data_IF_911161704977
#
_entry.id   IF_911161704977
#
_cell.length_a   1.000
_cell.length_b   1.000
_cell.length_c   1.000
_cell.angle_alpha   90.00
_cell.angle_beta   90.00
_cell.angle_gamma   90.00
#
_symmetry.space_group_name_H-M   'P 1'
#
loop_
_entity.id
_entity.type
_entity.pdbx_description
1 polymer ?
#
# COMPACT_ATOMS: atom_id res chain seq x y z
N UNK A 1 23.53 -29.35 -29.58
CA UNK A 1 23.60 -27.84 -29.85
C UNK A 1 22.33 -27.24 -28.72
N UNK A 2 22.99 -27.30 -27.16
CA UNK A 2 22.97 -26.43 -26.49
C UNK A 2 22.37 -25.51 -26.49
N UNK A 3 21.14 -24.83 -26.57
CA UNK A 3 20.34 -23.43 -26.45
C UNK A 3 21.01 -23.04 -25.11
N UNK A 4 21.93 -22.33 -24.60
CA UNK A 4 22.42 -20.93 -23.75
C UNK A 4 21.38 -20.24 -24.16
N UNK A 5 20.16 -19.98 -23.00
CA UNK A 5 19.45 -18.57 -22.95
C UNK A 5 20.19 -18.02 -21.96
N UNK A 6 20.54 -16.89 -22.37
CA UNK A 6 21.29 -15.56 -22.38
C UNK A 6 20.62 -15.58 -20.34
N UNK A 7 22.10 -15.48 -19.60
CA UNK A 7 21.64 -15.37 -18.10
C UNK A 7 21.64 -13.96 -18.15
N UNK A 8 20.42 -13.42 -17.08
CA UNK A 8 19.82 -12.56 -16.87
C UNK A 8 20.99 -11.42 -16.17
N UNK A 9 21.41 -10.22 -16.23
CA UNK A 9 22.45 -9.67 -15.75
C UNK A 9 22.25 -9.38 -14.02
N UNK A 10 23.40 -9.27 -13.16
CA UNK A 10 23.18 -9.45 -12.09
C UNK A 10 22.53 -8.05 -11.21
N UNK A 11 22.54 -7.11 -12.27
CA UNK A 11 22.84 -5.63 -11.63
C UNK A 11 20.71 -5.58 -11.43
N UNK A 12 20.29 -6.29 -12.22
CA UNK A 12 18.63 -6.45 -12.59
C UNK A 12 18.36 -7.16 -11.21
N UNK A 13 19.01 -7.99 -10.57
CA UNK A 13 17.83 -8.58 -9.41
C UNK A 13 18.83 -8.16 -7.98
N UNK A 14 19.80 -7.27 -8.37
CA UNK A 14 20.11 -6.20 -7.14
C UNK A 14 19.35 -5.01 -6.95
N UNK A 15 18.60 -4.50 -8.06
CA UNK A 15 17.65 -3.53 -7.84
C UNK A 15 16.69 -3.51 -7.70
N UNK A 16 16.08 -5.03 -8.50
CA UNK A 16 14.87 -5.90 -7.94
C UNK A 16 14.79 -6.11 -6.32
N UNK A 17 15.72 -6.86 -5.96
CA UNK A 17 15.41 -6.50 -4.30
C UNK A 17 15.36 -5.37 -3.79
N UNK A 18 16.39 -4.26 -4.35
CA UNK A 18 16.56 -2.65 -3.56
C UNK A 18 14.86 -1.62 -4.11
N UNK A 19 14.46 -2.00 -4.65
CA UNK A 19 12.70 -1.04 -4.83
C UNK A 19 12.14 -1.88 -3.97
N UNK A 20 11.95 -3.16 -3.28
CA UNK A 20 11.48 -4.00 -2.68
C UNK A 20 11.43 -3.75 -1.29
N UNK A 21 12.84 -3.92 -0.83
CA UNK A 21 13.62 -3.39 0.67
C UNK A 21 13.27 -2.06 1.19
N UNK A 22 13.33 -1.35 0.27
CA UNK A 22 12.86 0.24 0.26
C UNK A 22 11.31 0.38 0.42
N UNK A 23 10.79 0.56 -0.25
CA UNK A 23 8.93 0.01 -0.01
C UNK A 23 8.66 -0.65 0.99
N UNK A 24 9.08 -1.99 1.83
CA UNK A 24 8.95 -2.61 3.25
C UNK A 24 9.49 -1.30 4.01
N UNK A 25 10.49 -1.06 3.88
CA UNK A 25 10.84 0.01 4.65
C UNK A 25 10.35 1.27 5.32
N UNK A 26 9.55 2.01 3.87
CA UNK A 26 8.77 3.23 4.17
C UNK A 26 7.34 2.64 4.68
N UNK A 27 6.80 1.51 3.96
CA UNK A 27 5.35 0.83 4.24
C UNK A 27 5.36 0.77 5.86
N UNK A 28 6.07 -0.15 6.44
CA UNK A 28 6.48 -0.65 7.37
C UNK A 28 6.55 0.38 8.81
N UNK A 29 7.40 1.31 8.27
CA UNK A 29 7.32 2.23 9.42
C UNK A 29 6.35 3.47 9.27
N UNK A 30 5.80 3.48 8.37
CA UNK A 30 4.20 4.53 8.26
C UNK A 30 3.49 3.54 9.33
N UNK A 31 3.36 2.32 9.02
CA UNK A 31 1.91 1.51 9.47
C UNK A 31 2.37 1.78 11.69
N UNK A 32 3.60 1.26 11.69
CA UNK A 32 4.03 1.21 13.33
C UNK A 32 3.81 2.60 13.57
N UNK A 33 4.11 4.18 13.14
CA UNK A 33 3.74 5.04 13.19
C UNK A 33 2.44 5.51 13.53
N UNK A 34 1.48 5.04 12.50
CA UNK A 34 0.12 5.18 12.53
C UNK A 34 -0.32 4.20 13.60
N UNK A 35 -0.21 2.84 14.22
CA UNK A 35 -0.39 2.19 15.55
C UNK A 35 -0.04 2.82 16.58
N UNK A 36 1.55 3.10 16.79
CA UNK A 36 1.75 3.50 17.71
C UNK A 36 1.46 5.12 18.95
N UNK A 37 1.52 5.60 17.30
CA UNK A 37 1.41 6.97 17.41
C UNK A 37 2.90 7.52 17.84
N UNK A 38 3.50 7.36 17.94
CA UNK A 38 5.14 7.58 18.54
C UNK A 38 5.53 8.27 16.76
N UNK A 39 6.11 9.55 16.57
CA UNK A 39 7.04 9.36 15.61
C UNK A 39 8.30 8.93 16.39
N UNK A 40 9.33 7.81 15.54
CA UNK A 40 10.47 7.08 16.32
C UNK A 40 10.95 6.25 16.59
N UNK A 41 11.88 5.38 16.73
CA UNK A 41 13.05 5.00 16.52
C UNK A 41 13.50 4.19 15.63
N UNK A 42 12.64 3.68 14.59
CA UNK A 42 13.58 2.55 13.73
C UNK A 42 14.23 2.94 12.95
N UNK A 43 15.86 3.10 13.29
CA UNK A 43 16.28 3.80 11.77
C UNK A 43 15.79 3.17 10.77
N UNK A 44 15.59 4.21 9.92
CA UNK A 44 16.10 3.72 8.16
C UNK A 44 17.02 3.65 8.00
N UNK A 45 18.01 2.56 8.19
CA UNK A 45 19.53 2.31 8.39
C UNK A 45 19.63 2.09 6.95
N UNK A 46 18.99 1.68 5.76
CA UNK A 46 19.51 1.08 4.22
C UNK A 46 19.22 2.31 3.03
N UNK A 47 17.96 3.10 3.25
CA UNK A 47 17.65 3.86 2.26
C UNK A 47 17.32 5.21 2.64
N UNK A 48 17.87 5.76 3.42
CA UNK A 48 17.59 6.90 4.80
C UNK A 48 17.24 8.57 4.02
N UNK A 49 17.51 8.69 2.84
CA UNK A 49 17.60 9.89 2.20
C UNK A 49 16.03 10.08 1.63
N UNK A 50 15.73 9.03 0.33
CA UNK A 50 14.63 8.98 -0.48
C UNK A 50 13.57 8.31 0.39
N UNK A 51 13.76 7.68 1.85
CA UNK A 51 12.66 6.67 2.08
C UNK A 51 12.30 8.02 2.88
N UNK A 52 12.88 8.95 3.59
CA UNK A 52 12.50 9.75 4.63
C UNK A 52 11.75 10.53 3.91
N UNK A 53 12.38 11.00 2.90
CA UNK A 53 11.02 11.94 2.34
C UNK A 53 9.82 11.77 1.75
N UNK A 54 9.93 10.30 1.31
CA UNK A 54 8.64 9.76 0.53
C UNK A 54 7.70 9.09 2.31
N UNK A 55 8.56 8.71 3.60
CA UNK A 55 7.62 8.55 4.49
C UNK A 55 6.71 10.17 5.02
N UNK A 56 7.53 11.00 4.77
CA UNK A 56 7.46 12.67 5.22
C UNK A 56 6.31 12.87 4.30
N UNK A 57 5.94 12.51 3.34
CA UNK A 57 5.24 12.38 2.01
C UNK A 57 4.05 11.62 1.96
N UNK A 58 4.11 10.65 2.14
CA UNK A 58 3.00 9.77 3.29
C UNK A 58 2.22 10.04 4.26
N UNK A 59 2.88 11.03 5.50
CA UNK A 59 2.42 11.32 6.30
C UNK A 59 1.27 12.44 5.91
N UNK A 60 1.67 13.12 5.07
CA UNK A 60 0.72 14.12 4.69
C UNK A 60 -0.18 13.84 4.00
N UNK A 61 -0.31 12.66 3.02
CA UNK A 61 -1.09 12.95 1.76
C UNK A 61 -1.70 11.74 2.74
N UNK A 62 -1.26 10.66 3.16
CA UNK A 62 -2.07 9.18 4.11
C UNK A 62 -2.87 9.38 4.92
N UNK A 63 -2.56 10.94 5.55
CA UNK A 63 -3.46 11.49 6.98
C UNK A 63 -4.55 12.02 6.53
N UNK A 64 -4.64 13.00 5.29
CA UNK A 64 -5.78 13.41 4.63
C UNK A 64 -6.59 12.29 3.59
N UNK A 65 -5.92 11.54 3.25
CA UNK A 65 -6.91 10.57 2.71
C UNK A 65 -7.66 9.73 4.09
N UNK A 66 -7.12 9.25 4.94
CA UNK A 66 -7.86 8.49 6.13
C UNK A 66 -8.89 9.87 6.36
N UNK A 67 -8.66 11.19 7.18
CA UNK A 67 -9.48 11.88 7.13
C UNK A 67 -10.86 11.82 6.60
N UNK A 68 -10.54 12.11 5.32
CA UNK A 68 -11.70 11.85 4.38
C UNK A 68 -12.66 10.60 3.83
N UNK A 69 -11.85 9.62 4.26
CA UNK A 69 -12.97 8.57 3.72
C UNK A 69 -12.79 7.86 5.20
N UNK A 70 -12.71 8.10 6.54
CA UNK A 70 -12.86 7.72 7.99
C UNK A 70 -14.15 6.97 7.96
N UNK A 71 -14.98 7.28 7.39
CA UNK A 71 -16.48 6.24 7.83
C UNK A 71 -16.08 5.05 6.99
N UNK A 72 -15.99 5.26 5.53
CA UNK A 72 -15.63 4.37 4.31
C UNK A 72 -14.29 2.76 4.64
N UNK A 73 -13.80 3.43 5.24
CA UNK A 73 -12.82 2.53 5.99
C UNK A 73 -12.79 2.02 6.84
N UNK A 74 -13.22 2.92 8.33
CA UNK A 74 -13.67 2.12 9.01
C UNK A 74 -15.04 1.08 9.12
N UNK A 75 -15.92 1.08 8.21
CA UNK A 75 -16.99 0.00 7.39
C UNK A 75 -16.21 -1.01 6.99
N UNK A 76 -15.11 -0.92 6.22
CA UNK A 76 -14.37 -2.20 5.35
C UNK A 76 -13.92 -2.55 6.62
N UNK A 77 -12.92 -1.79 7.29
CA UNK A 77 -12.02 -2.56 8.84
C UNK A 77 -13.26 -3.67 9.50
N UNK A 78 -14.30 -2.99 9.56
CA UNK A 78 -15.45 -4.06 10.57
C UNK A 78 -15.75 -5.01 9.65
N UNK A 79 -15.90 -4.90 8.00
CA UNK A 79 -16.65 -5.99 7.10
C UNK A 79 -15.25 -7.07 7.22
N UNK A 80 -14.56 -7.26 6.79
CA UNK A 80 -13.25 -7.94 6.74
C UNK A 80 -12.79 -8.51 7.53
N UNK A 81 -12.93 -7.75 8.82
CA UNK A 81 -12.61 -8.69 9.93
C UNK A 81 -11.32 -9.32 10.47
N UNK A 82 -10.79 -8.32 9.94
CA UNK A 82 -9.15 -8.88 10.17
C UNK A 82 -8.69 -8.78 11.54
N UNK A 83 -8.13 -9.66 12.40
CA UNK A 83 -8.02 -10.54 13.45
C UNK A 83 -7.04 -10.90 13.75
N UNK A 84 -6.25 -11.48 12.57
CA UNK A 84 -5.11 -12.17 12.70
C UNK A 84 -4.28 -12.27 11.24
N UNK A 85 -3.92 -12.80 11.15
CA UNK A 85 -2.51 -13.07 9.99
C UNK A 85 -3.25 -13.56 8.75
N UNK A 86 -4.63 -14.65 9.04
CA UNK A 86 -5.18 -14.99 7.57
C UNK A 86 -6.14 -13.94 7.13
N UNK A 87 -6.75 -13.36 8.23
CA UNK A 87 -7.30 -12.35 7.42
C UNK A 87 -6.53 -10.59 7.08
N UNK A 88 -5.31 -10.90 7.08
CA UNK A 88 -4.39 -10.13 6.04
C UNK A 88 -3.95 -11.12 4.78
N UNK A 89 -4.15 -12.22 5.13
CA UNK A 89 -4.24 -13.03 3.25
C UNK A 89 -5.39 -12.63 2.35
N UNK A 90 -6.50 -12.70 3.33
CA UNK A 90 -7.97 -12.42 2.47
C UNK A 90 -8.07 -10.92 2.01
N UNK A 91 -7.23 -9.92 2.32
CA UNK A 91 -7.11 -8.47 2.21
C UNK A 91 -5.80 -8.68 0.61
N UNK A 92 -4.85 -9.39 0.44
CA UNK A 92 -3.88 -9.69 -0.19
C UNK A 92 -5.13 -9.87 -1.68
N UNK A 93 -6.24 -10.67 -1.85
CA UNK A 93 -6.80 -10.79 -3.08
C UNK A 93 -7.36 -9.83 -3.42
N UNK A 94 -8.27 -8.90 -2.13
CA UNK A 94 -9.00 -7.39 -3.02
C UNK A 94 -7.66 -6.56 -3.23
N UNK A 95 -6.75 -6.42 -2.54
CA UNK A 95 -5.47 -5.68 -3.05
C UNK A 95 -5.15 -5.75 -4.94
N UNK A 96 -5.08 -7.38 -4.59
CA UNK A 96 -4.70 -7.48 -6.52
C UNK A 96 -6.16 -7.00 -7.48
N UNK A 97 -6.52 -7.33 -6.81
CA UNK A 97 -7.99 -6.60 -7.48
C UNK A 97 -8.02 -5.06 -8.10
N UNK A 98 -7.86 -4.78 -7.05
CA UNK A 98 -8.32 -3.10 -6.78
C UNK A 98 -6.23 -2.45 -7.69
N UNK A 99 -5.65 -3.41 -7.80
CA UNK A 99 -4.14 -3.16 -8.64
C UNK A 99 -4.14 -3.35 -10.04
N UNK A 100 -4.60 -4.30 -10.01
CA UNK A 100 -5.26 -4.84 -11.29
C UNK A 100 -5.35 -3.79 -12.86
N UNK A 101 -6.53 -3.17 -12.00
CA UNK A 101 -7.21 -2.34 -13.16
C UNK A 101 -5.77 -1.46 -13.98
N UNK A 102 -6.50 -1.03 -15.31
CA UNK A 102 -5.43 -0.10 -15.99
C UNK A 102 -4.67 1.05 -16.14
N UNK A 103 -5.56 1.47 -14.71
CA UNK A 103 -5.06 3.08 -14.49
C UNK A 103 -4.55 2.77 -12.97
N UNK A 104 -3.31 2.59 -13.10
CA UNK A 104 -2.78 2.93 -11.80
C UNK A 104 -1.95 4.03 -11.80
N UNK A 105 -2.20 4.95 -10.65
CA UNK A 105 -1.90 6.21 -9.95
C UNK A 105 -0.72 6.38 -8.85
N UNK A 106 -0.16 6.66 -8.58
CA UNK A 106 0.34 6.88 -6.94
C UNK A 106 -0.42 7.33 -6.04
N UNK A 107 -1.42 8.11 -5.97
CA UNK A 107 -3.40 8.03 -5.62
C UNK A 107 -3.80 6.49 -5.16
N UNK A 108 -3.70 5.68 -5.47
CA UNK A 108 -4.15 4.61 -5.57
C UNK A 108 -3.81 3.58 -4.72
N UNK A 109 -2.39 4.21 -4.59
CA UNK A 109 -1.15 3.33 -3.92
C UNK A 109 -1.32 3.74 -2.63
N UNK A 110 -1.40 5.10 -2.41
CA UNK A 110 -1.23 5.93 -1.67
C UNK A 110 -2.61 5.62 -0.71
N UNK A 111 -3.48 5.32 -1.50
CA UNK A 111 -5.41 4.84 -0.89
C UNK A 111 -5.08 3.79 -0.07
N UNK A 112 -4.51 2.51 -0.79
CA UNK A 112 -3.93 1.54 -0.09
C UNK A 112 -3.18 1.40 1.21
N UNK A 113 -1.96 1.92 1.15
CA UNK A 113 -1.09 2.14 2.00
C UNK A 113 -2.04 2.83 3.17
N UNK A 114 -2.65 4.13 2.73
CA UNK A 114 -3.57 4.49 3.90
C UNK A 114 -4.73 3.32 4.57
N UNK A 115 -5.36 2.98 3.52
CA UNK A 115 -5.76 1.95 4.28
C UNK A 115 -5.66 0.91 5.54
N UNK A 116 -4.46 0.49 4.73
CA UNK A 116 -3.24 -0.76 5.36
C UNK A 116 -3.02 0.32 6.99
N UNK A 117 -2.73 1.68 7.03
CA UNK A 117 -2.54 2.09 8.10
C UNK A 117 -3.66 2.32 8.97
N UNK A 118 -5.03 2.39 8.70
CA UNK A 118 -6.51 2.24 9.33
C UNK A 118 -6.45 0.47 9.89
N UNK A 119 -6.07 -0.33 9.22
CA UNK A 119 -5.75 -1.60 10.02
C UNK A 119 -4.72 -1.90 10.85
N UNK A 120 -3.85 -1.10 10.39
CA UNK A 120 -2.54 -1.18 11.74
C UNK A 120 -3.34 -0.77 12.89
N UNK A 121 -3.48 0.65 12.80
CA UNK A 121 -4.42 0.92 14.03
C UNK A 121 -5.79 0.14 14.47
N UNK A 122 -6.13 -0.81 13.88
CA UNK A 122 -7.02 -1.23 14.30
C UNK A 122 -6.94 -2.77 15.29
N UNK A 123 -5.70 -3.36 14.19
CA UNK A 123 -4.98 -4.61 15.34
C UNK A 123 -4.06 -4.16 16.13
N UNK A 124 -3.63 -3.12 16.44
CA UNK A 124 -3.49 -2.43 18.20
C UNK A 124 -3.96 -2.53 18.83
N UNK A 125 -5.29 -2.24 18.53
CA UNK A 125 -6.48 -1.59 19.23
C UNK A 125 -7.08 -2.67 19.69
N UNK A 126 -6.32 -4.48 19.02
CA UNK A 126 -7.45 -5.03 19.34
C UNK A 126 -5.65 -6.43 20.07
N UNK A 127 -4.85 -5.81 20.52
CA UNK A 127 -3.36 -6.38 20.77
C UNK A 127 -3.58 -7.37 19.67
N UNK A 128 -3.38 -6.98 18.75
CA UNK A 128 -3.20 -8.00 17.32
C UNK A 128 -2.03 -7.26 16.80
N UNK A 129 -0.48 -6.79 17.59
CA UNK A 129 0.40 -5.76 16.53
C UNK A 129 0.92 -6.81 16.12
N UNK A 130 1.70 -7.69 16.71
CA UNK A 130 2.21 -9.24 15.68
C UNK A 130 1.80 -9.20 14.47
N UNK A 131 0.89 -8.71 13.90
CA UNK A 131 0.06 -8.94 12.37
C UNK A 131 0.18 -7.13 11.65
N UNK A 132 0.92 -6.73 12.37
CA UNK A 132 1.51 -5.69 11.48
C UNK A 132 2.85 -5.59 10.54
N UNK A 133 3.67 -5.94 11.11
CA UNK A 133 4.74 -6.29 10.02
C UNK A 133 3.92 -7.51 8.64
N UNK A 134 3.76 -8.62 9.36
CA UNK A 134 2.61 -9.32 7.82
C UNK A 134 1.78 -8.57 7.11
N UNK A 135 1.46 -7.35 7.67
CA UNK A 135 0.61 -6.22 7.32
C UNK A 135 1.21 -5.89 5.81
N UNK A 136 2.46 -5.21 6.08
CA UNK A 136 2.94 -4.73 5.88
C UNK A 136 3.75 -5.30 4.44
N UNK A 137 4.36 -6.46 5.05
CA UNK A 137 4.91 -7.31 4.16
C UNK A 137 4.14 -7.65 3.13
N UNK A 138 3.03 -7.89 2.92
CA UNK A 138 1.55 -8.39 2.14
C UNK A 138 1.38 -6.77 1.15
N UNK A 139 1.15 -6.27 1.65
CA UNK A 139 0.74 -4.53 0.93
C UNK A 139 1.82 -4.55 0.36
N UNK A 140 3.56 -4.53 0.71
CA UNK A 140 4.29 -4.48 -0.19
C UNK A 140 4.84 -5.55 -1.51
N UNK A 141 4.02 -6.15 -1.08
CA UNK A 141 4.40 -8.10 -2.31
C UNK A 141 3.43 -7.71 -3.20
N UNK A 142 2.54 -7.16 -2.78
CA UNK A 142 1.32 -6.63 -4.22
C UNK A 142 1.66 -5.63 -4.62
N UNK A 143 2.32 -4.62 -4.14
CA UNK A 143 2.61 -3.34 -4.54
C UNK A 143 3.63 -3.50 -5.81
N UNK A 144 5.00 -3.83 -5.49
CA UNK A 144 5.70 -4.24 -6.32
C UNK A 144 5.99 -5.45 -6.93
N UNK A 145 4.93 -6.70 -6.79
CA UNK A 145 4.66 -7.36 -7.68
C UNK A 145 3.88 -7.35 -8.30
N UNK A 146 2.73 -6.76 -8.70
CA UNK A 146 2.40 -6.24 -9.37
C UNK A 146 2.42 -5.01 -10.56
N UNK A 147 3.45 -4.02 -9.92
CA UNK A 147 3.21 -3.18 -10.48
C UNK A 147 5.14 -2.40 -10.42
N UNK A 148 5.92 -3.48 -10.52
CA UNK A 148 7.42 -3.28 -10.49
C UNK A 148 7.70 -2.34 -11.70
N UNK A 149 7.38 -3.04 -13.03
CA UNK A 149 8.03 -2.14 -13.72
C UNK A 149 7.09 0.13 -13.93
N UNK A 150 6.14 -0.41 -13.88
CA UNK A 150 6.04 0.87 -13.75
C UNK A 150 6.49 1.75 -12.50
N UNK A 151 6.64 1.11 -11.19
CA UNK A 151 7.18 2.01 -10.34
C UNK A 151 8.66 2.09 -10.74
N UNK A 152 9.65 1.52 -11.57
CA UNK A 152 10.37 1.86 -11.88
C UNK A 152 10.30 2.87 -13.11
N UNK A 153 10.07 2.90 -14.18
CA UNK A 153 9.43 4.43 -14.98
C UNK A 153 9.08 5.45 -14.37
N UNK A 154 8.47 5.11 -13.16
CA UNK A 154 7.95 6.50 -12.36
C UNK A 154 9.46 6.42 -11.49
N UNK A 155 10.42 6.42 -11.73
CA UNK A 155 11.62 6.51 -10.87
C UNK A 155 11.63 6.25 -9.04
N UNK A 156 10.54 5.65 -8.91
CA UNK A 156 10.48 4.46 -6.98
C UNK A 156 9.71 5.80 -6.67
N UNK A 157 10.07 5.47 -5.64
CA UNK A 157 9.57 6.38 -4.41
C UNK A 157 10.31 8.06 -4.69
N UNK A 158 11.12 8.27 -5.42
CA UNK A 158 11.61 9.72 -5.39
C UNK A 158 10.62 10.43 -6.67
N UNK A 159 9.91 9.34 -7.60
CA UNK A 159 9.00 10.00 -8.32
C UNK A 159 7.67 10.05 -7.68
N UNK A 160 7.42 9.02 -6.65
CA UNK A 160 5.96 9.28 -5.58
C UNK A 160 6.27 10.82 -5.10
N UNK A 161 7.39 11.04 -4.39
CA UNK A 161 8.08 12.52 -3.68
C UNK A 161 7.54 13.68 -4.94
N UNK A 162 8.25 13.17 -5.87
CA UNK A 162 7.47 14.35 -7.17
C UNK A 162 6.28 14.67 -7.16
N UNK A 163 5.86 13.65 -7.87
CA UNK A 163 3.94 13.51 -7.76
C UNK A 163 3.41 14.36 -7.16
N UNK A 164 3.76 13.94 -5.46
CA UNK A 164 3.31 14.90 -4.30
C UNK A 164 4.10 16.24 -4.10
N UNK A 165 4.74 16.50 -4.89
CA UNK A 165 5.96 17.79 -4.37
C UNK A 165 5.08 19.19 -3.88
N UNK A 166 3.76 19.37 -4.52
CA UNK A 166 2.71 20.17 -4.34
C UNK A 166 3.08 21.41 -5.55
N UNK A 167 2.15 21.72 -6.69
CA UNK A 167 1.61 22.57 -6.35
C UNK A 167 -0.09 23.31 -6.84
N UNK A 168 -0.98 21.33 -7.21
CA UNK A 168 -1.91 21.43 -7.30
C UNK A 168 -2.68 20.10 -5.80
N UNK A 169 -2.93 20.73 -4.67
CA UNK A 169 -2.79 19.90 -3.66
C UNK A 169 -4.66 19.14 -4.28
N UNK A 170 -5.50 20.16 -4.83
CA UNK A 170 -6.73 19.97 -4.93
C UNK A 170 -6.94 18.85 -6.23
N UNK A 171 -6.60 19.12 -7.19
CA UNK A 171 -6.43 18.14 -8.32
C UNK A 171 -5.82 16.76 -8.06
N UNK A 172 -5.05 16.69 -7.03
CA UNK A 172 -4.50 15.25 -7.10
C UNK A 172 -5.53 14.38 -5.67
N UNK A 173 -6.12 15.40 -4.92
CA UNK A 173 -7.02 14.50 -3.80
C UNK A 173 -8.46 14.27 -4.70
N UNK A 174 -8.61 15.15 -5.88
CA UNK A 174 -9.72 14.56 -6.24
C UNK A 174 -9.61 13.25 -7.27
N UNK A 175 -8.53 12.91 -7.30
CA UNK A 175 -7.42 11.49 -8.15
C UNK A 175 -8.15 10.66 -7.01
N UNK A 176 -7.49 11.33 -6.16
CA UNK A 176 -7.24 10.01 -4.85
C UNK A 176 -8.91 9.63 -4.65
N UNK A 177 -9.65 10.70 -4.24
CA UNK A 177 -11.09 10.69 -4.29
C UNK A 177 -11.89 9.54 -5.10
N UNK A 178 -11.51 9.92 -6.78
CA UNK A 178 -12.06 8.83 -8.01
C UNK A 178 -11.21 7.41 -7.72
N UNK A 179 -10.40 7.10 -6.83
CA UNK A 179 -9.93 6.32 -6.78
C UNK A 179 -10.19 5.56 -5.81
N UNK A 180 -10.75 5.89 -4.90
CA UNK A 180 -11.37 5.37 -3.39
C UNK A 180 -13.06 4.57 -3.55
N UNK A 181 -13.61 5.49 -4.88
CA UNK A 181 -14.78 5.63 -5.41
C UNK A 181 -15.17 4.37 -5.72
N UNK A 182 -13.98 3.98 -6.36
CA UNK A 182 -13.73 2.54 -7.64
C UNK A 182 -13.87 1.65 -6.61
N UNK A 183 -13.02 1.64 -5.62
CA UNK A 183 -12.32 0.52 -4.61
C UNK A 183 -13.67 0.05 -3.47
N UNK A 184 -14.38 1.19 -3.31
CA UNK A 184 -15.90 0.49 -2.49
C UNK A 184 -17.05 0.09 -3.47
N UNK A 185 -16.80 0.26 -5.02
CA UNK A 185 -17.71 -0.27 -5.75
C UNK A 185 -17.56 -1.81 -5.94
N UNK A 186 -16.41 -2.24 -6.36
CA UNK A 186 -15.71 -3.19 -5.87
C UNK A 186 -16.05 -4.18 -4.49
N UNK A 187 -16.03 -3.65 -3.63
CA UNK A 187 -16.13 -4.19 -2.33
C UNK A 187 -17.62 -4.61 -2.57
N UNK A 188 -18.39 -3.59 -2.61
CA UNK A 188 -19.75 -3.86 -2.96
C UNK A 188 -20.46 -5.09 -4.27
N UNK A 189 -19.52 -5.43 -5.22
CA UNK A 189 -19.65 -6.21 -6.18
C UNK A 189 -19.58 -7.80 -5.41
N UNK A 190 -18.13 -7.90 -5.04
CA UNK A 190 -17.79 -8.60 -4.62
C UNK A 190 -18.95 -9.41 -3.37
N UNK A 191 -19.21 -8.15 -2.46
CA UNK A 191 -20.52 -8.95 -1.72
C UNK A 191 -21.81 -9.57 -2.19
N UNK A 192 -22.31 -8.73 -3.75
CA UNK A 192 -23.44 -8.75 -4.38
C UNK A 192 -23.05 -10.30 -4.81
N UNK A 193 -21.96 -10.94 -5.32
CA UNK A 193 -21.71 -12.05 -6.01
C UNK A 193 -21.34 -13.17 -5.16
N UNK A 194 -20.76 -13.34 -3.35
CA UNK A 194 -21.15 -14.03 -2.26
C UNK A 194 -22.12 -14.24 -1.88
N UNK A 195 -22.85 -12.91 -1.74
CA UNK A 195 -24.54 -13.64 -0.61
C UNK A 195 -25.45 -13.64 -2.13
N UNK A 196 -25.16 -13.96 -3.48
CA UNK A 196 -26.28 -14.30 -4.54
C UNK A 196 -26.51 -15.97 -5.00
N UNK A 197 -25.55 -16.45 -4.07
CA UNK A 197 -25.70 -18.10 -4.43
C UNK A 197 -25.60 -18.73 -3.06
N UNK A 198 -26.91 -18.59 -2.50
CA UNK A 198 -27.80 -19.89 -1.87
C UNK A 198 -28.93 -20.39 -2.64
N UNK A 199 -28.97 -20.92 -3.53
CA UNK A 199 -30.00 -21.78 -3.69
C UNK A 199 -29.53 -23.02 -4.30
#
# INVERSE_FOLDING_TARGET
MDGLLPAKPPAAEAEEDHLYWQSLEIISQYFWEQATGAKGPKPMVRFGGASRKALETLRRVGESVQRRHDIAFQGMVRRLDIRNVDGVKDLSEVMVCVLNESVISWGRITTLISFGACVAKHLKSINQERCIEPLAESITDVIVTIKRDWLVEQRGWDGFVEYFHVDDLEGDIRNVLLAVAIVAGIAAGLVYLSNGMTF
#
